data_IF_628752100538
#
_entry.id   IF_628752100538
#
_cell.length_a   1.000
_cell.length_b   1.000
_cell.length_c   1.000
_cell.angle_alpha   90.00
_cell.angle_beta   90.00
_cell.angle_gamma   90.00
#
_symmetry.space_group_name_H-M   'P 1'
#
loop_
_entity.id
_entity.type
_entity.pdbx_description
1 polymer ?
#
# COMPACT_ATOMS: atom_id res chain seq x y z
N UNK A 1 4.31 -11.01 -12.46
CA UNK A 1 3.83 -9.75 -11.90
C UNK A 1 2.53 -10.25 -10.83
N UNK A 2 1.28 -10.74 -11.10
CA UNK A 2 1.28 -11.17 -9.67
C UNK A 2 1.57 -11.74 -8.49
N UNK A 3 2.13 -13.34 -9.08
CA UNK A 3 3.24 -13.91 -7.92
C UNK A 3 3.88 -12.72 -7.58
N UNK A 4 4.48 -11.81 -8.01
CA UNK A 4 5.53 -10.98 -7.35
C UNK A 4 4.64 -10.18 -6.76
N UNK A 5 3.17 -9.66 -6.34
CA UNK A 5 2.70 -8.73 -5.91
C UNK A 5 2.48 -9.59 -4.18
N UNK A 6 2.00 -11.04 -4.70
CA UNK A 6 1.68 -11.39 -3.74
C UNK A 6 2.31 -12.50 -2.79
N UNK A 7 3.66 -12.26 -3.18
CA UNK A 7 5.16 -12.19 -2.55
C UNK A 7 5.37 -10.87 -1.89
N UNK A 8 5.30 -9.77 -2.44
CA UNK A 8 5.73 -8.28 -1.72
C UNK A 8 4.79 -8.46 -0.88
N UNK A 9 3.23 -8.63 -0.51
CA UNK A 9 2.05 -8.46 0.22
C UNK A 9 2.78 -9.56 1.48
N UNK A 10 2.93 -10.27 1.27
CA UNK A 10 3.73 -11.62 2.37
C UNK A 10 4.45 -11.28 2.76
N UNK A 11 5.99 -10.42 2.38
CA UNK A 11 6.83 -9.98 3.14
C UNK A 11 6.79 -8.34 4.12
N UNK A 12 5.89 -7.70 2.93
CA UNK A 12 5.48 -6.58 4.41
C UNK A 12 4.60 -6.80 5.42
N UNK A 13 4.15 -7.70 5.13
CA UNK A 13 3.08 -8.40 6.24
C UNK A 13 3.71 -8.93 7.25
N UNK A 14 4.71 -9.58 6.57
CA UNK A 14 5.97 -10.00 7.94
C UNK A 14 6.56 -8.75 8.60
N UNK A 15 6.94 -7.46 7.87
CA UNK A 15 7.30 -6.15 8.29
C UNK A 15 6.09 -5.89 9.55
N UNK A 16 5.06 -5.82 9.30
CA UNK A 16 3.94 -5.21 9.93
C UNK A 16 3.67 -6.04 10.98
N UNK A 17 3.73 -7.79 10.85
CA UNK A 17 3.72 -8.51 11.90
C UNK A 17 4.87 -8.33 13.22
N UNK A 18 6.15 -8.25 12.78
CA UNK A 18 7.30 -7.78 13.53
C UNK A 18 7.62 -6.46 14.41
N UNK A 19 6.50 -5.36 14.15
CA UNK A 19 6.30 -4.21 14.62
C UNK A 19 5.46 -4.12 15.68
N UNK A 20 6.26 -4.02 16.92
CA UNK A 20 4.82 -4.11 18.13
C UNK A 20 4.25 -2.70 18.52
N UNK A 21 3.00 -2.76 18.68
CA UNK A 21 1.97 -1.67 18.72
C UNK A 21 3.15 -0.55 19.28
N UNK A 22 3.68 -0.42 20.64
CA UNK A 22 4.37 0.88 20.88
C UNK A 22 5.36 1.50 20.35
N UNK A 23 6.07 0.41 19.06
CA UNK A 23 6.66 0.78 17.69
C UNK A 23 6.06 1.10 16.59
N UNK A 24 4.34 1.16 16.25
CA UNK A 24 3.74 1.74 15.32
C UNK A 24 4.36 2.72 15.08
N UNK A 25 4.17 4.22 16.07
CA UNK A 25 4.52 5.58 15.78
C UNK A 25 5.74 5.59 15.87
N UNK A 26 6.68 5.21 16.25
CA UNK A 26 8.35 5.32 16.29
C UNK A 26 8.56 6.37 15.11
N UNK A 27 9.43 7.40 15.32
CA UNK A 27 9.98 7.99 14.31
C UNK A 27 11.40 7.99 14.54
N UNK A 28 12.70 7.76 14.09
CA UNK A 28 13.92 7.55 13.97
C UNK A 28 14.56 9.04 14.52
N UNK A 29 14.13 9.89 13.49
CA UNK A 29 14.46 11.39 13.59
C UNK A 29 12.84 12.35 13.15
N UNK A 30 13.11 13.66 13.77
CA UNK A 30 11.90 14.11 13.81
C UNK A 30 11.68 14.55 12.47
N UNK A 31 12.38 14.89 11.16
CA UNK A 31 12.21 14.75 9.56
C UNK A 31 11.71 13.89 9.16
N UNK A 32 11.93 12.05 9.32
CA UNK A 32 11.62 11.18 8.97
C UNK A 32 10.17 10.71 9.45
N UNK A 33 9.87 9.99 8.37
CA UNK A 33 8.25 9.30 8.48
C UNK A 33 7.97 8.34 9.74
N UNK A 34 7.03 8.25 10.26
CA UNK A 34 7.15 6.80 11.31
C UNK A 34 7.10 5.89 10.44
N UNK A 35 7.35 5.00 11.40
CA UNK A 35 6.48 3.76 10.81
C UNK A 35 5.14 3.41 10.21
N UNK A 36 4.47 3.71 10.76
CA UNK A 36 3.03 3.71 10.12
C UNK A 36 2.75 4.71 9.14
N UNK A 37 3.55 5.93 9.42
CA UNK A 37 3.62 7.60 7.94
C UNK A 37 4.30 6.11 7.11
N UNK A 38 5.37 5.82 6.97
CA UNK A 38 5.64 5.09 6.20
C UNK A 38 5.03 4.05 5.39
N UNK A 39 4.12 3.24 6.47
CA UNK A 39 3.32 2.07 5.55
C UNK A 39 2.23 2.68 4.75
N UNK A 40 1.57 3.91 5.46
CA UNK A 40 0.16 4.38 4.61
C UNK A 40 0.84 5.00 3.71
N UNK A 41 2.01 5.54 3.76
CA UNK A 41 2.61 6.31 2.44
C UNK A 41 2.83 5.00 1.09
N UNK A 42 3.12 3.70 1.79
CA UNK A 42 3.24 2.87 0.37
C UNK A 42 2.07 2.54 0.01
N UNK A 43 0.86 2.20 0.96
CA UNK A 43 -0.23 1.87 0.23
C UNK A 43 -1.03 2.89 -0.47
N UNK A 44 -1.21 4.05 -0.48
CA UNK A 44 -1.04 5.23 -0.97
C UNK A 44 -0.61 4.74 -2.44
N UNK A 45 1.00 4.81 -2.03
CA UNK A 45 1.54 4.62 -3.59
C UNK A 45 0.75 3.61 -4.59
N UNK A 46 0.49 2.29 -4.06
CA UNK A 46 0.14 1.19 -4.51
C UNK A 46 -1.48 1.27 -5.46
N UNK A 47 -1.76 2.08 -4.32
CA UNK A 47 -3.73 2.88 -4.72
C UNK A 47 -3.31 3.81 -6.02
N UNK A 48 -2.57 4.43 -5.80
CA UNK A 48 -2.61 5.90 -6.96
C UNK A 48 -1.55 5.12 -8.11
N UNK A 49 -0.89 4.82 -8.33
CA UNK A 49 -0.17 4.20 -9.36
C UNK A 49 -1.09 3.23 -9.90
N UNK A 50 -1.34 2.16 -9.77
CA UNK A 50 -2.11 1.21 -10.25
C UNK A 50 -3.54 2.15 -10.38
N UNK A 51 -3.76 2.34 -10.06
CA UNK A 51 -5.39 2.93 -10.65
C UNK A 51 -5.18 4.31 -12.17
N UNK A 52 -3.60 5.05 -12.09
CA UNK A 52 -3.03 5.27 -12.83
C UNK A 52 -2.86 4.61 -14.05
N UNK A 53 -2.48 3.61 -14.06
CA UNK A 53 -1.58 2.67 -14.90
C UNK A 53 -2.95 1.61 -15.10
N UNK A 54 -3.74 1.48 -14.52
CA UNK A 54 -4.83 0.04 -15.12
C UNK A 54 -6.24 0.87 -15.45
N UNK A 55 -6.47 2.99 -14.96
CA UNK A 55 -8.00 3.10 -15.54
C UNK A 55 -8.79 2.60 -14.31
N UNK A 56 -8.07 1.75 -13.19
CA UNK A 56 -9.09 1.20 -12.29
C UNK A 56 -9.62 2.84 -11.17
N UNK A 57 -10.87 2.55 -10.33
CA UNK A 57 -10.63 3.41 -9.68
C UNK A 57 -9.89 3.27 -8.39
N UNK A 58 -9.70 4.71 -7.84
CA UNK A 58 -8.90 4.64 -6.67
C UNK A 58 -9.71 4.27 -5.07
N UNK A 59 -10.02 3.09 -4.64
CA UNK A 59 -9.93 2.56 -3.20
C UNK A 59 -10.25 4.06 -1.91
N UNK A 60 -8.81 4.89 -1.96
CA UNK A 60 -8.77 6.09 -1.36
C UNK A 60 -8.75 7.30 -1.81
N UNK A 61 -9.86 8.05 -1.07
CA UNK A 61 -10.51 9.18 -1.32
C UNK A 61 -9.40 10.78 -0.98
N UNK A 62 -8.99 10.34 0.23
CA UNK A 62 -8.52 11.01 1.13
C UNK A 62 -6.59 10.63 1.41
N UNK A 63 -6.05 11.85 1.45
CA UNK A 63 -4.71 11.14 1.97
C UNK A 63 -4.60 10.31 3.62
N UNK A 64 -4.26 9.32 3.28
CA UNK A 64 -4.50 8.07 4.90
C UNK A 64 -3.31 8.44 5.33
N UNK A 65 -2.08 9.05 4.75
CA UNK A 65 -1.29 9.15 5.98
C UNK A 65 -1.40 10.26 7.19
N UNK A 66 -2.70 11.32 6.72
CA UNK A 66 -2.86 11.93 7.46
C UNK A 66 -4.04 11.14 8.86
N UNK A 67 -4.60 10.04 8.50
CA UNK A 67 -5.90 9.41 8.80
C UNK A 67 -4.59 8.70 10.65
N UNK A 68 -5.93 9.33 11.34
CA UNK A 68 -4.87 8.91 12.77
C UNK A 68 -5.44 7.53 13.16
N UNK A 69 -6.63 7.40 12.68
CA UNK A 69 -7.24 5.83 13.32
C UNK A 69 -6.71 4.66 12.39
N UNK A 70 -5.56 4.81 11.56
CA UNK A 70 -4.91 3.85 10.95
C UNK A 70 -3.62 3.44 11.63
N UNK A 71 -3.22 4.67 12.34
CA UNK A 71 -1.97 4.21 13.56
C UNK A 71 -2.15 3.83 14.34
N UNK A 72 -2.21 2.42 14.87
CA UNK A 72 -2.33 1.07 15.27
C UNK A 72 -2.34 0.05 14.54
N UNK A 73 -1.91 -0.92 15.22
CA UNK A 73 -0.91 -2.02 14.06
C UNK A 73 -2.13 -2.97 13.54
N UNK A 74 -3.23 -3.18 14.26
CA UNK A 74 -4.26 -3.80 13.51
C UNK A 74 -4.99 -2.87 12.41
N UNK A 75 -5.67 -1.54 12.57
CA UNK A 75 -5.51 -0.68 11.45
C UNK A 75 -4.27 -0.87 10.20
N UNK A 76 -3.55 -0.31 10.64
CA UNK A 76 -2.01 -0.16 9.92
C UNK A 76 -2.20 -1.38 9.18
N UNK A 77 -2.07 -2.76 9.58
CA UNK A 77 -1.94 -3.73 8.95
C UNK A 77 -3.01 -4.16 7.99
N UNK A 78 -4.51 -3.48 8.33
CA UNK A 78 -5.60 -3.99 7.34
C UNK A 78 -6.10 -3.21 6.17
N UNK A 79 -5.16 -1.72 6.36
CA UNK A 79 -5.47 -0.69 5.24
C UNK A 79 -3.99 -1.05 3.93
N UNK A 80 -2.87 -1.08 4.72
CA UNK A 80 -1.85 -1.75 3.68
C UNK A 80 -1.90 -3.14 3.20
N UNK A 81 -2.61 -4.31 3.61
CA UNK A 81 -2.83 -5.14 2.76
C UNK A 81 -4.27 -5.03 1.95
N UNK A 82 -5.38 -4.45 2.08
CA UNK A 82 -6.06 -4.04 1.49
C UNK A 82 -5.40 -3.47 0.21
N UNK A 83 -4.40 -2.37 0.16
CA UNK A 83 -3.66 -2.01 -0.87
C UNK A 83 -3.04 -2.64 -2.17
N UNK A 84 -2.96 -3.98 -1.48
CA UNK A 84 -2.17 -5.29 -2.04
C UNK A 84 -3.24 -5.94 -2.83
N UNK A 85 -4.30 -5.96 -2.14
CA UNK A 85 -5.32 -7.03 -2.74
C UNK A 85 -6.23 -5.72 -4.17
N UNK A 86 -6.16 -4.51 -3.67
CA UNK A 86 -6.52 -3.71 -5.34
C UNK A 86 -5.51 -3.82 -6.05
N UNK A 87 -3.86 -3.99 -6.05
CA UNK A 87 -3.23 -3.78 -7.24
C UNK A 87 -3.13 -5.36 -7.34
N UNK A 88 -3.47 -6.16 -6.88
CA UNK A 88 -3.69 -7.88 -6.98
C UNK A 88 -4.42 -8.33 -8.29
N UNK A 89 -6.05 -7.60 -7.34
CA UNK A 89 -7.40 -7.42 -8.07
C UNK A 89 -7.41 -6.92 -9.46
N UNK A 90 -6.53 -5.27 -9.53
CA UNK A 90 -6.71 -4.47 -10.47
C UNK A 90 -5.62 -5.62 -11.90
N UNK A 91 -4.83 -6.08 -11.78
CA UNK A 91 -3.63 -6.56 -12.43
C UNK A 91 -4.37 -8.17 -13.28
N UNK A 92 -5.41 -9.04 -12.21
CA UNK A 92 -5.90 -9.97 -12.97
C UNK A 92 -6.92 -9.86 -13.92
N UNK A 93 -7.09 -8.35 -13.73
CA UNK A 93 -8.45 -7.97 -14.86
C UNK A 93 -7.80 -7.22 -16.44
N UNK A 94 -6.45 -7.12 -16.04
CA UNK A 94 -5.81 -6.84 -17.78
C UNK A 94 -5.04 -8.27 -18.34
N UNK A 95 -4.91 -7.95 -19.55
CA UNK A 95 -4.54 -9.46 -20.67
C UNK A 95 -3.08 -8.30 -20.83
N UNK A 96 -2.40 -9.87 -21.38
CA UNK A 96 -0.61 -9.31 -21.59
C UNK A 96 -0.29 -7.88 -22.92
N UNK A 97 -1.47 -7.96 -23.59
CA UNK A 97 -1.10 -6.51 -24.46
C UNK A 97 -1.33 -5.47 -23.18
N UNK A 98 -2.37 -5.10 -22.34
CA UNK A 98 -2.92 -4.01 -21.98
C UNK A 98 -1.90 -3.89 -21.14
N UNK A 99 -0.71 -4.92 -20.18
CA UNK A 99 0.29 -4.78 -19.31
C UNK A 99 1.35 -4.27 -20.16
N UNK A 100 1.59 -4.05 -21.39
CA UNK A 100 2.66 -3.43 -22.03
C UNK A 100 2.38 -2.08 -22.92
N UNK A 101 0.98 -1.81 -22.47
CA UNK A 101 0.58 -0.08 -23.34
C UNK A 101 1.53 0.87 -22.33
N UNK A 102 2.13 1.93 -22.78
CA UNK A 102 2.34 3.06 -22.51
C UNK A 102 1.28 3.94 -21.74
N UNK A 103 1.62 4.24 -20.55
CA UNK A 103 0.42 5.04 -19.76
C UNK A 103 1.52 6.30 -19.45
N UNK A 104 0.72 7.55 -19.39
CA UNK A 104 1.16 8.58 -18.80
C UNK A 104 0.67 8.93 -17.77
N UNK A 105 2.32 9.70 -16.80
CA UNK A 105 1.74 9.92 -15.59
C UNK A 105 1.66 11.42 -15.56
#
# INVERSE_FOLDING_TARGET
MVADWERAKAYTKEYLDAMPEDGVNFKATPEVRSFAEQMLHLAMGNVNITATSTGGEKIFKENIEKVESYKNKEALTGVVMQSYDYVIGEIKKLNDEQLNEKVKF
#
